data_IF_447290477826
#
_entry.id   IF_447290477826
#
_cell.length_a   1.000
_cell.length_b   1.000
_cell.length_c   1.000
_cell.angle_alpha   90.00
_cell.angle_beta   90.00
_cell.angle_gamma   90.00
#
_symmetry.space_group_name_H-M   'P 1'
#
loop_
_entity.id
_entity.type
_entity.pdbx_description
1 polymer ?
#
# COMPACT_ATOMS: atom_id res chain seq x y z
N UNK A 1 3.50 13.56 1.61
CA UNK A 1 2.43 14.32 0.67
C UNK A 1 1.46 14.58 1.35
N UNK A 2 0.97 15.88 1.42
CA UNK A 2 -0.44 16.53 1.94
C UNK A 2 -1.52 15.75 1.85
N UNK A 3 -2.67 15.99 1.85
CA UNK A 3 -3.73 15.31 1.83
C UNK A 3 -4.50 16.54 1.69
N UNK A 4 -5.44 16.81 0.86
CA UNK A 4 -6.29 17.46 0.55
C UNK A 4 -7.21 18.17 1.51
N UNK A 5 -7.60 19.14 2.41
CA UNK A 5 -8.39 19.72 3.40
C UNK A 5 -9.74 19.21 3.34
N UNK A 6 -10.67 18.74 1.97
CA UNK A 6 -11.85 18.32 2.14
C UNK A 6 -11.97 16.92 1.72
N UNK A 7 -10.63 16.05 1.81
CA UNK A 7 -10.48 14.66 1.69
C UNK A 7 -10.36 14.41 2.95
N UNK A 8 -11.34 13.46 3.81
CA UNK A 8 -10.81 12.44 5.17
C UNK A 8 -10.50 11.50 4.63
N UNK A 9 -8.90 10.86 5.27
CA UNK A 9 -8.18 10.14 5.09
C UNK A 9 -8.62 8.94 6.25
N UNK A 10 -8.37 7.74 5.95
CA UNK A 10 -8.10 6.46 7.17
C UNK A 10 -7.08 5.79 6.52
N UNK A 11 -6.30 5.25 7.61
CA UNK A 11 -5.50 4.19 7.06
C UNK A 11 -6.05 2.92 7.95
N UNK A 12 -6.87 2.24 7.04
CA UNK A 12 -7.09 0.90 8.37
C UNK A 12 -6.19 -0.33 7.61
N UNK A 13 -6.31 -1.53 8.81
CA UNK A 13 -5.95 -2.89 8.36
C UNK A 13 -7.00 -3.70 7.42
N UNK A 14 -6.25 -3.66 6.55
CA UNK A 14 -7.06 -4.41 5.30
C UNK A 14 -8.38 -5.46 5.67
N UNK A 15 -7.40 -6.36 6.96
CA UNK A 15 -8.43 -7.45 7.32
C UNK A 15 -9.40 -7.20 8.36
N UNK A 16 -8.93 -6.61 9.49
CA UNK A 16 -9.78 -6.39 10.10
C UNK A 16 -10.77 -5.27 9.87
N UNK A 17 -10.63 -4.16 9.27
CA UNK A 17 -11.00 -2.73 9.11
C UNK A 17 -10.90 -1.61 9.95
N UNK A 18 -10.26 -1.70 11.04
CA UNK A 18 -9.71 -1.32 11.98
C UNK A 18 -9.05 -0.16 11.65
N UNK A 19 -8.43 1.44 12.40
CA UNK A 19 -7.42 2.01 12.54
C UNK A 19 -6.40 1.60 12.55
N UNK A 20 -5.18 1.76 12.06
CA UNK A 20 -3.67 1.66 12.38
C UNK A 20 -3.15 2.67 12.73
N UNK A 21 -1.82 2.75 13.64
CA UNK A 21 -1.53 3.91 14.51
C UNK A 21 -0.75 4.41 13.04
N UNK A 22 -0.61 5.75 12.74
CA UNK A 22 0.63 6.35 12.70
C UNK A 22 2.12 5.92 12.23
N UNK A 23 2.66 5.79 11.11
CA UNK A 23 3.89 4.57 10.74
C UNK A 23 3.68 3.56 10.62
N UNK A 24 2.61 3.02 11.20
CA UNK A 24 2.00 1.40 10.82
C UNK A 24 1.13 1.79 9.21
N UNK A 25 1.89 0.42 8.31
CA UNK A 25 1.24 0.22 7.34
C UNK A 25 -0.96 0.33 6.96
N UNK A 26 -1.37 0.62 6.44
CA UNK A 26 -2.50 0.41 6.21
C UNK A 26 -3.06 0.87 4.44
N UNK A 27 -4.48 0.09 4.30
CA UNK A 27 -5.31 0.21 3.22
C UNK A 27 -5.85 1.88 3.55
N UNK A 28 -5.80 2.88 2.17
CA UNK A 28 -5.97 3.78 1.91
C UNK A 28 -7.65 3.88 1.52
N UNK A 29 -8.02 4.39 2.69
CA UNK A 29 -9.77 4.56 2.77
C UNK A 29 -10.29 5.93 2.94
N UNK A 30 -10.91 6.66 1.58
CA UNK A 30 -11.21 8.13 1.54
C UNK A 30 -12.46 8.40 1.57
N UNK A 31 -12.74 8.96 2.22
CA UNK A 31 -14.50 10.18 2.42
C UNK A 31 -13.78 11.59 1.70
N UNK A 32 -14.57 11.67 0.50
CA UNK A 32 -14.94 13.19 -0.34
C UNK A 32 -16.00 13.56 -0.59
N UNK A 33 -16.34 14.38 -0.16
CA UNK A 33 -18.06 15.22 -0.09
C UNK A 33 -17.56 15.79 -1.09
N UNK A 34 -17.91 15.65 -2.33
CA UNK A 34 -18.25 16.16 -3.99
C UNK A 34 -19.52 15.93 -4.50
N UNK A 35 -20.44 17.04 -4.81
CA UNK A 35 -21.77 16.51 -4.69
C UNK A 35 -22.23 16.22 -5.98
N UNK A 36 -21.15 15.60 -6.95
CA UNK A 36 -21.12 15.05 -8.16
C UNK A 36 -20.64 13.54 -8.35
N UNK A 37 -19.68 13.32 -7.51
CA UNK A 37 -19.02 11.75 -6.96
C UNK A 37 -18.70 11.64 -5.83
N UNK A 38 -19.62 11.66 -4.72
CA UNK A 38 -19.78 11.63 -3.34
C UNK A 38 -18.71 10.26 -3.41
N UNK A 39 -17.20 10.14 -2.53
CA UNK A 39 -17.33 8.87 -1.60
C UNK A 39 -17.13 8.69 -0.72
N UNK A 40 -17.46 7.55 -0.06
CA UNK A 40 -17.97 7.48 1.44
C UNK A 40 -17.37 6.24 1.68
N UNK A 41 -16.11 6.50 2.55
CA UNK A 41 -15.33 5.32 2.88
C UNK A 41 -14.93 4.65 1.87
N UNK A 42 -14.44 5.46 0.78
CA UNK A 42 -14.07 4.28 -0.26
C UNK A 42 -12.59 3.72 -0.26
N UNK A 43 -12.73 2.31 0.01
CA UNK A 43 -11.37 1.75 0.11
C UNK A 43 -10.34 2.22 -1.66
N UNK A 44 -9.37 2.52 -1.43
CA UNK A 44 -8.53 2.54 -2.89
C UNK A 44 -7.98 1.34 -3.43
N UNK A 45 -7.50 0.22 -2.37
CA UNK A 45 -6.89 -0.78 -2.60
C UNK A 45 -5.63 -0.09 -2.72
N UNK A 46 -5.15 0.77 -2.32
CA UNK A 46 -3.43 1.17 -2.02
C UNK A 46 -3.21 1.28 -0.58
N UNK A 47 -1.93 0.62 -0.34
CA UNK A 47 -1.38 0.87 1.04
C UNK A 47 -0.38 1.70 1.37
N UNK A 48 -0.35 2.65 2.65
CA UNK A 48 0.09 3.39 3.03
C UNK A 48 0.69 3.74 4.02
N UNK A 49 1.82 4.60 4.14
CA UNK A 49 1.75 4.63 5.84
C UNK A 49 1.88 6.23 6.08
N UNK A 50 1.41 6.93 7.55
CA UNK A 50 0.94 8.23 7.32
C UNK A 50 2.19 8.80 8.61
N UNK A 51 2.18 9.75 8.65
CA UNK A 51 2.92 10.16 9.93
C UNK A 51 2.09 11.56 10.98
N UNK A 52 2.07 11.78 12.10
CA UNK A 52 2.09 12.93 13.03
C UNK A 52 2.71 13.86 13.07
N UNK A 53 4.09 13.45 12.64
CA UNK A 53 5.24 14.66 13.07
C UNK A 53 4.37 16.04 11.72
N UNK A 54 5.02 17.29 12.08
CA UNK A 54 4.66 18.44 11.64
C UNK A 54 5.49 18.88 10.57
N UNK A 55 4.79 19.17 9.21
CA UNK A 55 5.52 20.09 8.19
C UNK A 55 6.39 21.30 8.31
N UNK A 56 7.33 21.35 7.66
CA UNK A 56 8.30 22.38 7.83
C UNK A 56 7.59 23.81 6.85
N UNK A 57 6.73 22.94 5.82
CA UNK A 57 5.85 24.22 5.21
C UNK A 57 4.48 24.52 5.93
N UNK A 58 4.16 24.63 7.38
CA UNK A 58 3.37 24.85 7.97
C UNK A 58 1.78 24.18 7.52
N UNK A 59 1.57 23.47 6.62
CA UNK A 59 0.38 22.95 6.66
C UNK A 59 0.46 21.83 7.78
N UNK A 60 -1.08 21.95 8.14
CA UNK A 60 -1.44 20.58 8.77
C UNK A 60 -2.28 19.75 8.49
N UNK A 61 -3.00 18.92 8.97
CA UNK A 61 -3.49 17.70 8.72
C UNK A 61 -2.83 16.51 8.14
N UNK A 62 -3.28 15.58 7.66
CA UNK A 62 -2.40 14.07 7.69
C UNK A 62 -1.46 14.26 6.09
N UNK A 63 -0.59 13.08 6.77
CA UNK A 63 0.62 13.06 5.31
C UNK A 63 0.82 11.70 5.20
N UNK A 64 0.64 11.57 4.11
CA UNK A 64 1.38 10.33 3.37
C UNK A 64 2.97 10.30 2.97
N UNK A 65 3.44 9.63 3.99
CA UNK A 65 5.25 9.39 4.05
C UNK A 65 5.47 8.31 3.00
N UNK A 66 4.83 7.33 2.63
CA UNK A 66 5.05 6.56 1.86
C UNK A 66 4.03 5.71 1.44
N UNK A 67 3.74 5.59 -0.20
CA UNK A 67 3.43 4.29 -0.61
C UNK A 67 3.92 2.84 -0.93
N UNK A 68 3.21 2.02 -0.41
CA UNK A 68 3.72 0.84 0.05
C UNK A 68 3.48 0.07 -1.30
N UNK A 69 2.12 -0.13 -1.38
CA UNK A 69 1.88 -1.13 -2.85
C UNK A 69 0.24 -1.10 -2.85
N UNK A 70 -0.55 -2.64 -3.40
CA UNK A 70 -1.86 -2.44 -2.98
C UNK A 70 -1.71 -3.56 -2.18
N UNK A 71 -3.15 -3.62 -1.54
CA UNK A 71 -3.96 -4.57 -0.87
C UNK A 71 -3.99 -5.80 -2.03
N UNK A 72 -3.60 -7.00 -1.27
CA UNK A 72 -3.79 -8.45 -2.24
C UNK A 72 -2.80 -8.38 -3.43
N UNK A 73 -1.52 -7.65 -3.57
CA UNK A 73 -0.49 -7.77 -4.33
C UNK A 73 0.64 -8.89 -3.83
N UNK A 74 0.37 -8.87 -2.73
CA UNK A 74 0.97 -10.06 -1.68
C UNK A 74 0.38 -12.04 -2.42
N UNK A 75 1.44 -12.54 -3.44
CA UNK A 75 1.06 -14.31 -3.33
C UNK A 75 1.60 -14.72 -2.67
N UNK A 76 0.72 -16.01 -2.34
CA UNK A 76 0.98 -17.02 -1.36
C UNK A 76 2.00 -17.85 -2.09
N UNK A 77 2.89 -18.13 -1.90
CA UNK A 77 4.25 -18.89 -1.87
C UNK A 77 4.66 -20.00 -1.14
N UNK A 78 4.70 -21.15 -1.66
CA UNK A 78 4.90 -22.39 -0.46
C UNK A 78 4.32 -21.67 1.17
N UNK A 79 3.19 -21.27 1.46
CA UNK A 79 3.01 -21.11 2.61
C UNK A 79 3.44 -19.37 2.94
N UNK A 80 4.31 -18.97 3.05
CA UNK A 80 5.09 -17.25 2.86
C UNK A 80 4.15 -16.39 1.47
N UNK A 81 3.83 -15.33 2.31
CA UNK A 81 3.36 -14.41 1.22
C UNK A 81 4.67 -13.17 0.76
N UNK A 82 4.40 -13.48 -0.33
CA UNK A 82 5.28 -12.53 -1.34
C UNK A 82 4.79 -11.19 -1.71
N UNK A 83 5.59 -10.39 -1.22
CA UNK A 83 5.29 -8.92 -1.68
C UNK A 83 6.14 -8.52 -2.65
N UNK A 84 5.37 -7.82 -4.23
CA UNK A 84 6.37 -7.27 -5.10
C UNK A 84 7.23 -6.12 -5.11
N UNK A 85 6.88 -5.84 -3.58
CA UNK A 85 8.32 -4.45 -2.98
C UNK A 85 9.03 -5.45 -2.65
N UNK A 86 8.89 -6.27 -1.83
CA UNK A 86 10.47 -7.43 -1.26
C UNK A 86 11.21 -7.88 -2.76
N UNK A 87 10.45 -8.02 -3.92
CA UNK A 87 11.28 -8.75 -4.53
C UNK A 87 12.13 -7.44 -5.72
N UNK A 88 11.19 -6.22 -5.73
CA UNK A 88 11.85 -5.11 -5.96
C UNK A 88 13.15 -4.88 -5.11
N UNK A 89 13.37 -4.75 -4.05
CA UNK A 89 13.72 -4.65 -3.40
C UNK A 89 15.47 -5.64 -3.26
N UNK A 90 14.98 -6.90 -3.90
CA UNK A 90 16.08 -7.58 -4.10
C UNK A 90 16.89 -7.66 -5.26
N UNK A 91 16.03 -6.98 -6.32
CA UNK A 91 16.17 -7.14 -7.69
C UNK A 91 17.24 -5.14 -7.88
N UNK A 92 17.00 -4.36 -6.80
CA UNK A 92 17.47 -2.96 -6.75
C UNK A 92 19.19 -3.40 -6.51
N UNK A 93 19.44 -4.25 -6.01
CA UNK A 93 20.93 -4.78 -5.77
C UNK A 93 21.51 -5.28 -7.00
N UNK A 94 21.28 -5.40 -8.01
CA UNK A 94 21.65 -5.70 -9.42
C UNK A 94 21.40 -4.84 -10.49
N UNK A 95 22.22 -3.47 -10.72
CA UNK A 95 21.82 -2.43 -11.33
C UNK A 95 22.17 -2.82 -12.95
N UNK A 96 22.17 -4.01 -13.29
CA UNK A 96 22.17 -4.57 -14.52
C UNK A 96 20.76 -5.17 -15.12
N UNK A 97 20.15 -4.86 -13.85
CA UNK A 97 18.50 -5.66 -14.67
C UNK A 97 17.77 -4.34 -14.47
N UNK A 98 17.29 -4.45 -15.91
CA UNK A 98 16.43 -3.05 -16.24
C UNK A 98 14.74 -3.68 -16.26
N UNK A 99 14.51 -4.39 -16.15
CA UNK A 99 12.79 -4.95 -15.97
C UNK A 99 13.14 -6.06 -15.04
N UNK A 100 11.82 -6.94 -14.32
CA UNK A 100 11.49 -8.37 -13.90
C UNK A 100 10.57 -8.69 -13.96
N UNK A 101 10.08 -10.12 -13.98
CA UNK A 101 8.79 -10.20 -13.71
C UNK A 101 8.95 -11.60 -12.40
N UNK A 102 8.07 -11.49 -11.48
CA UNK A 102 7.87 -12.88 -10.65
C UNK A 102 6.65 -12.88 -11.49
N UNK A 103 6.72 -14.62 -11.56
CA UNK A 103 5.51 -15.49 -12.55
C UNK A 103 5.53 -16.54 -11.05
N UNK A 104 4.30 -16.43 -10.17
CA UNK A 104 3.80 -17.64 -9.09
C UNK A 104 2.97 -18.71 -9.89
N UNK A 105 3.43 -19.82 -10.39
CA UNK A 105 2.86 -21.29 -10.37
C UNK A 105 2.54 -22.15 -9.59
N UNK A 106 1.46 -23.04 -9.89
CA UNK A 106 1.26 -23.57 -8.96
C UNK A 106 0.42 -24.79 -9.48
N UNK A 107 1.77 -26.37 -9.46
CA UNK A 107 1.32 -27.72 -10.19
C UNK A 107 1.08 -28.33 -8.85
N UNK A 108 -0.35 -29.11 -8.99
CA UNK A 108 -0.61 -29.58 -7.85
C UNK A 108 -0.70 -28.91 -6.23
N UNK A 109 0.63 -29.59 -5.84
CA UNK A 109 0.25 -29.08 -4.02
C UNK A 109 1.57 -28.28 -4.54
N UNK A 110 2.67 -28.22 -5.13
CA UNK A 110 3.79 -27.17 -4.84
C UNK A 110 3.73 -26.00 -5.78
N UNK A 111 4.13 -25.03 -4.65
CA UNK A 111 4.29 -23.73 -5.48
C UNK A 111 5.25 -23.44 -6.16
N UNK A 112 5.58 -22.55 -7.44
CA UNK A 112 6.88 -22.41 -7.84
C UNK A 112 6.87 -20.55 -7.97
N UNK A 113 8.41 -20.52 -7.74
CA UNK A 113 8.19 -18.86 -8.03
C UNK A 113 9.18 -19.04 -9.40
N UNK A 114 8.91 -18.05 -10.42
CA UNK A 114 10.07 -18.22 -11.55
C UNK A 114 10.37 -16.94 -11.52
N UNK A 115 11.87 -15.79 -11.83
CA UNK A 115 11.82 -14.51 -11.71
C UNK A 115 12.64 -14.17 -12.74
#
# INVERSE_FOLDING_TARGET
>A
MHVPADVVLELLDPETRAPVAPGDAGEIVVTVNEPTYALIRFATGDVAITTDESCVCGRGGERIVRLVGRVGDAVKVRGMFVHPRQVGEVIARFPQVSRWQGIVTREGARDTFTL
#
